data_IF_636813833978
#
_entry.id   IF_636813833978
#
_cell.length_a   1.000
_cell.length_b   1.000
_cell.length_c   1.000
_cell.angle_alpha   90.00
_cell.angle_beta   90.00
_cell.angle_gamma   90.00
#
_symmetry.space_group_name_H-M   'P 1'
#
loop_
_entity.id
_entity.type
_entity.pdbx_description
1 polymer ?
#
# COMPACT_ATOMS: atom_id res chain seq x y z
N UNK A 1 45.04 -22.82 19.29
CA UNK A 1 44.65 -23.75 18.57
C UNK A 1 44.20 -23.11 16.83
N UNK A 2 44.99 -24.06 16.22
CA UNK A 2 45.25 -23.51 14.98
C UNK A 2 43.72 -24.15 14.05
N UNK A 3 43.42 -23.36 12.63
CA UNK A 3 42.44 -22.99 12.07
C UNK A 3 41.94 -24.48 11.15
N UNK A 4 40.56 -24.68 11.37
CA UNK A 4 40.04 -25.82 10.65
C UNK A 4 39.92 -24.75 8.96
N UNK A 5 40.15 -25.88 7.77
CA UNK A 5 40.71 -25.34 6.49
C UNK A 5 38.78 -25.15 6.06
N UNK A 6 39.06 -24.68 5.31
CA UNK A 6 37.43 -24.58 3.81
C UNK A 6 37.20 -26.01 3.31
N UNK A 7 35.96 -26.63 3.37
CA UNK A 7 35.11 -27.63 3.17
C UNK A 7 34.62 -27.38 1.12
N UNK A 8 35.31 -27.12 0.48
CA UNK A 8 34.83 -27.22 -0.71
C UNK A 8 33.85 -28.71 -1.23
N UNK A 9 32.49 -28.35 -1.30
CA UNK A 9 31.75 -29.15 -1.38
C UNK A 9 30.99 -28.96 -2.65
N UNK A 10 31.34 -29.90 -4.11
CA UNK A 10 30.85 -29.66 -5.14
C UNK A 10 29.41 -30.07 -5.37
N UNK A 11 28.27 -29.77 -6.07
CA UNK A 11 26.82 -30.08 -6.38
C UNK A 11 26.90 -30.96 -7.36
N UNK A 12 26.62 -32.28 -7.63
CA UNK A 12 26.01 -33.72 -8.28
C UNK A 12 24.79 -33.17 -8.92
N UNK A 13 25.35 -33.41 -10.28
CA UNK A 13 24.59 -32.87 -11.53
C UNK A 13 23.51 -34.17 -11.88
N UNK A 14 22.22 -34.39 -11.01
CA UNK A 14 21.73 -35.43 -10.87
C UNK A 14 20.33 -35.46 -12.40
N UNK A 15 20.28 -35.75 -13.48
CA UNK A 15 19.49 -35.47 -14.76
C UNK A 15 18.43 -36.59 -14.50
N UNK A 16 17.10 -35.85 -13.93
CA UNK A 16 16.01 -36.79 -13.93
C UNK A 16 15.76 -36.42 -15.33
N UNK A 17 15.46 -37.45 -15.95
CA UNK A 17 14.38 -37.19 -17.44
C UNK A 17 13.11 -37.77 -16.81
N UNK A 18 11.87 -37.50 -16.93
CA UNK A 18 10.47 -37.57 -16.53
C UNK A 18 10.29 -37.55 -18.15
N UNK A 19 9.03 -38.46 -18.12
CA UNK A 19 8.31 -39.01 -19.40
C UNK A 19 6.72 -38.32 -19.09
N UNK A 20 6.60 -37.70 -20.28
CA UNK A 20 5.19 -36.50 -19.98
C UNK A 20 4.58 -37.89 -20.72
N UNK A 21 3.78 -38.20 -20.33
CA UNK A 21 2.63 -38.50 -20.74
C UNK A 21 1.17 -37.55 -21.47
N UNK A 22 0.75 -37.67 -22.99
CA UNK A 22 -0.34 -36.59 -23.04
C UNK A 22 -1.55 -37.06 -22.93
N UNK A 23 -1.83 -35.78 -21.43
CA UNK A 23 -3.25 -36.18 -21.19
C UNK A 23 -4.50 -35.04 -22.11
N UNK A 24 -5.28 -35.55 -22.50
CA UNK A 24 -5.68 -35.08 -23.76
C UNK A 24 -6.96 -33.99 -23.17
N UNK A 25 -6.65 -32.90 -23.37
CA UNK A 25 -7.67 -32.06 -22.75
C UNK A 25 -8.74 -32.07 -23.49
N UNK A 26 -9.95 -32.46 -22.24
CA UNK A 26 -11.25 -32.17 -22.64
C UNK A 26 -11.76 -31.06 -22.15
N UNK A 27 -12.68 -29.99 -23.22
CA UNK A 27 -12.59 -28.94 -23.74
C UNK A 27 -13.18 -28.62 -22.53
N UNK A 28 -13.20 -27.96 -21.52
CA UNK A 28 -14.21 -27.36 -20.74
C UNK A 28 -14.41 -25.95 -21.30
N UNK A 29 -15.79 -25.80 -21.34
CA UNK A 29 -16.39 -24.04 -21.94
C UNK A 29 -16.58 -23.30 -21.08
N UNK A 30 -15.59 -22.57 -21.66
CA UNK A 30 -15.11 -21.04 -21.24
C UNK A 30 -16.82 -20.50 -21.19
N UNK A 31 -16.88 -20.28 -20.28
CA UNK A 31 -17.77 -19.39 -19.48
C UNK A 31 -17.28 -18.21 -19.28
N UNK A 32 -17.79 -17.07 -20.07
CA UNK A 32 -17.11 -15.48 -19.98
C UNK A 32 -17.68 -15.44 -18.18
N UNK A 33 -16.38 -14.80 -17.44
CA UNK A 33 -16.46 -14.76 -16.67
C UNK A 33 -16.59 -13.27 -16.37
N UNK A 34 -18.10 -12.41 -16.46
CA UNK A 34 -18.81 -11.54 -16.15
C UNK A 34 -17.71 -10.63 -15.68
N UNK A 35 -17.27 -9.99 -16.07
CA UNK A 35 -16.08 -9.00 -14.92
C UNK A 35 -17.11 -8.41 -13.83
N UNK A 36 -16.74 -7.98 -12.52
CA UNK A 36 -17.23 -7.47 -12.07
C UNK A 36 -18.43 -6.68 -11.80
N UNK A 37 -19.68 -6.55 -11.66
CA UNK A 37 -20.13 -5.12 -11.84
C UNK A 37 -20.35 -4.43 -10.72
N UNK A 38 -19.23 -3.43 -10.20
CA UNK A 38 -20.05 -2.32 -9.23
C UNK A 38 -18.36 -1.44 -9.00
N UNK A 39 -18.42 -0.91 -7.55
CA UNK A 39 -17.50 0.25 -7.76
C UNK A 39 -15.77 -0.34 -7.10
N UNK A 40 -14.97 0.29 -8.03
CA UNK A 40 -13.50 -0.30 -7.91
C UNK A 40 -12.97 -0.01 -6.04
N UNK A 41 -12.69 -1.05 -4.91
CA UNK A 41 -11.88 -0.83 -4.05
C UNK A 41 -10.69 -1.04 -4.24
N UNK A 42 -9.75 -0.08 -3.51
CA UNK A 42 -8.32 -0.05 -3.67
C UNK A 42 -7.99 -0.21 -1.93
N UNK A 43 -7.10 -1.01 -1.44
CA UNK A 43 -7.19 -1.21 0.05
C UNK A 43 -5.45 -1.29 -0.29
N UNK A 44 -4.70 -0.38 0.18
CA UNK A 44 -3.41 0.02 0.45
C UNK A 44 -2.27 -0.13 1.82
N UNK A 45 -1.73 -1.15 2.29
CA UNK A 45 -0.99 -1.72 3.27
C UNK A 45 0.09 -1.92 3.13
N UNK A 46 0.57 -2.37 4.87
CA UNK A 46 2.03 -3.40 4.56
C UNK A 46 0.76 -4.92 5.22
N UNK A 47 1.44 -5.51 6.38
CA UNK A 47 1.82 -6.59 7.11
C UNK A 47 0.83 -7.07 7.41
N UNK A 48 -0.06 -6.56 7.80
CA UNK A 48 -1.17 -5.92 8.72
C UNK A 48 -2.33 -6.54 7.56
N UNK A 49 -2.64 -5.92 6.58
CA UNK A 49 -3.16 -5.83 5.32
C UNK A 49 -3.40 -7.20 4.78
N UNK A 50 -1.84 -7.40 4.35
CA UNK A 50 -0.89 -8.91 3.86
C UNK A 50 -1.55 -9.74 4.38
N UNK A 51 -1.90 -10.22 5.68
CA UNK A 51 -2.20 -10.88 6.51
C UNK A 51 -3.54 -10.98 6.53
N UNK A 52 -4.21 -9.90 6.32
CA UNK A 52 -5.66 -9.85 6.28
C UNK A 52 -6.47 -9.90 4.89
N UNK A 53 -5.93 -10.35 3.51
CA UNK A 53 -6.15 -10.27 2.85
C UNK A 53 -7.33 -11.29 2.11
N UNK A 54 -7.29 -12.01 2.49
CA UNK A 54 -8.32 -13.61 2.73
C UNK A 54 -9.45 -12.87 3.16
N UNK A 55 -9.47 -12.56 4.41
CA UNK A 55 -10.65 -12.20 4.95
C UNK A 55 -11.19 -10.53 4.12
N UNK A 56 -10.43 -10.05 3.91
CA UNK A 56 -10.94 -8.47 3.60
C UNK A 56 -11.67 -9.09 1.70
N UNK A 57 -11.21 -9.88 1.28
CA UNK A 57 -11.74 -10.17 -0.12
C UNK A 57 -12.96 -11.09 -0.18
N UNK A 58 -13.18 -12.01 1.44
CA UNK A 58 -14.19 -12.29 1.98
C UNK A 58 -15.61 -11.69 2.33
N UNK A 59 -15.07 -10.05 2.79
CA UNK A 59 -15.98 -9.18 3.32
C UNK A 59 -16.42 -8.34 2.33
N UNK A 60 -15.48 -8.55 1.05
CA UNK A 60 -15.61 -7.40 -0.09
C UNK A 60 -16.78 -8.06 -1.27
N UNK A 61 -16.36 -9.61 -0.94
CA UNK A 61 -17.33 -10.00 -2.01
C UNK A 61 -18.47 -9.63 -2.59
N UNK A 62 -18.88 -9.41 -3.75
CA UNK A 62 -20.21 -8.89 -4.33
C UNK A 62 -20.28 -7.45 -3.98
N UNK A 63 -19.40 -6.21 -3.92
CA UNK A 63 -19.50 -5.53 -3.95
C UNK A 63 -18.58 -4.33 -5.22
N UNK A 64 -18.53 -5.27 -5.93
CA UNK A 64 -17.25 -4.77 -6.76
C UNK A 64 -15.97 -5.28 -7.12
N UNK A 65 -15.11 -4.75 -8.00
CA UNK A 65 -13.99 -4.76 -8.13
C UNK A 65 -13.01 -4.61 -6.67
N UNK A 66 -11.84 -5.81 -6.44
CA UNK A 66 -10.86 -5.32 -5.50
C UNK A 66 -10.10 -5.68 -5.70
N UNK A 67 -8.66 -4.32 -5.79
CA UNK A 67 -7.31 -4.06 -5.49
C UNK A 67 -6.75 -4.06 -4.45
N UNK A 68 -6.04 -4.90 -3.92
CA UNK A 68 -5.21 -4.85 -2.88
C UNK A 68 -3.52 -5.09 -3.28
N UNK A 69 -3.03 -3.59 -2.58
CA UNK A 69 -1.97 -3.69 -2.76
C UNK A 69 -1.30 -3.80 -1.44
N UNK A 70 -0.17 -4.69 -0.98
CA UNK A 70 0.16 -5.03 0.76
C UNK A 70 1.23 -5.54 0.60
N UNK A 71 2.00 -5.19 0.91
CA UNK A 71 3.69 -5.49 1.23
C UNK A 71 4.23 -5.76 2.38
N UNK A 72 4.37 -6.47 3.24
CA UNK A 72 5.50 -6.32 4.42
C UNK A 72 6.05 -5.81 4.68
N UNK A 73 6.49 -4.92 5.96
CA UNK A 73 7.78 -4.24 6.02
C UNK A 73 7.87 -3.12 5.47
N UNK A 74 6.84 -2.34 4.71
CA UNK A 74 6.94 -0.97 3.54
C UNK A 74 6.42 -0.28 4.62
N UNK A 75 7.09 1.08 4.28
CA UNK A 75 6.39 2.17 5.04
C UNK A 75 5.48 3.23 4.12
N UNK A 76 4.94 4.44 4.11
CA UNK A 76 4.36 4.99 3.82
C UNK A 76 4.57 5.66 2.15
N UNK A 77 6.17 5.94 2.23
CA UNK A 77 6.86 6.45 1.45
C UNK A 77 6.88 5.30 0.40
N UNK A 78 7.60 4.41 1.10
CA UNK A 78 7.72 2.91 -0.01
C UNK A 78 6.33 2.38 -0.75
N UNK A 79 5.13 2.55 -0.20
CA UNK A 79 3.77 2.35 -0.83
C UNK A 79 3.54 3.18 -1.76
N UNK A 80 3.19 4.32 -1.58
CA UNK A 80 3.46 5.80 -2.15
C UNK A 80 3.06 5.56 -3.84
N UNK A 81 4.27 5.24 -4.30
CA UNK A 81 3.83 5.06 -5.97
C UNK A 81 3.12 3.81 -6.69
N UNK A 82 2.68 3.21 -5.44
CA UNK A 82 1.35 1.80 -5.69
C UNK A 82 0.06 2.66 -6.18
N UNK A 83 -0.02 3.68 -5.52
CA UNK A 83 -1.34 4.62 -5.88
C UNK A 83 -1.57 4.98 -7.65
N UNK A 84 -0.15 5.07 -8.12
CA UNK A 84 -0.35 5.31 -9.51
C UNK A 84 -0.79 4.60 -10.34
N UNK A 85 -0.07 3.03 -10.08
CA UNK A 85 -0.03 1.58 -11.19
C UNK A 85 -1.91 1.45 -10.70
N UNK A 86 -2.38 1.38 -9.66
CA UNK A 86 -4.06 1.16 -9.34
C UNK A 86 -4.51 2.26 -9.96
N UNK A 87 -4.33 3.97 -10.08
CA UNK A 87 -4.84 4.46 -10.74
C UNK A 87 -5.46 4.53 -12.33
N UNK A 88 -3.73 4.23 -12.86
CA UNK A 88 -3.41 3.86 -14.30
C UNK A 88 -4.44 2.93 -14.39
N UNK A 89 -4.49 1.61 -13.53
CA UNK A 89 -5.68 0.39 -13.92
C UNK A 89 -7.03 0.19 -13.80
N UNK A 90 -7.36 1.91 -13.60
CA UNK A 90 -8.80 2.61 -13.48
C UNK A 90 -9.10 2.98 -12.22
N UNK A 91 -9.53 4.22 -11.78
CA UNK A 91 -9.35 4.80 -10.26
C UNK A 91 -10.73 4.09 -9.85
N UNK A 92 -10.09 3.55 -8.30
CA UNK A 92 -10.77 3.45 -7.55
C UNK A 92 -11.77 4.13 -7.14
N UNK A 93 -13.36 4.04 -6.71
CA UNK A 93 -14.50 4.26 -6.06
C UNK A 93 -13.78 4.64 -4.74
N UNK A 94 -13.86 3.58 -4.11
CA UNK A 94 -12.98 3.71 -2.44
C UNK A 94 -11.17 3.19 -2.30
N UNK A 95 -10.48 4.08 -1.67
CA UNK A 95 -9.51 4.01 -1.16
C UNK A 95 -9.56 3.15 0.27
N UNK A 96 -9.00 2.39 0.77
CA UNK A 96 -8.29 2.34 2.29
C UNK A 96 -7.08 2.24 2.38
N UNK A 97 -6.55 3.38 3.44
CA UNK A 97 -5.07 3.14 3.65
C UNK A 97 -5.11 2.54 5.02
N UNK A 98 -4.34 1.43 5.41
CA UNK A 98 -3.80 1.49 6.15
C UNK A 98 -1.89 0.96 6.57
N UNK A 99 -1.44 2.08 6.74
CA UNK A 99 0.27 2.11 6.40
C UNK A 99 0.37 2.84 7.95
N UNK A 100 2.02 2.53 7.70
CA UNK A 100 2.77 3.75 8.70
C UNK A 100 3.24 2.52 10.16
N UNK A 101 2.50 1.89 10.44
CA UNK A 101 2.93 0.90 11.51
C UNK A 101 5.11 0.37 11.60
N UNK A 102 4.85 0.33 10.26
CA UNK A 102 6.65 0.07 9.63
C UNK A 102 7.24 1.37 9.93
N UNK A 103 6.92 2.96 9.86
CA UNK A 103 7.20 3.92 10.05
C UNK A 103 7.43 4.40 11.25
N UNK A 104 6.59 4.12 12.24
CA UNK A 104 6.88 3.95 13.46
C UNK A 104 7.70 3.27 14.02
N UNK A 105 7.86 2.04 13.61
CA UNK A 105 9.14 1.24 14.17
C UNK A 105 10.33 1.29 13.80
N UNK A 106 10.11 1.77 12.63
CA UNK A 106 12.00 2.27 11.78
C UNK A 106 12.22 3.43 12.86
N UNK A 107 11.28 4.43 13.50
CA UNK A 107 11.22 5.96 13.81
C UNK A 107 11.46 7.08 13.24
N UNK A 108 10.54 7.21 11.70
CA UNK A 108 10.73 7.75 11.06
C UNK A 108 9.90 8.83 11.32
N UNK A 109 10.37 9.92 11.64
CA UNK A 109 9.48 11.11 12.29
C UNK A 109 8.70 11.75 11.06
N UNK A 110 9.10 11.38 9.82
CA UNK A 110 8.61 12.25 8.56
C UNK A 110 6.85 11.36 8.62
N UNK A 111 6.92 10.37 8.97
CA UNK A 111 5.66 9.51 9.09
C UNK A 111 4.22 10.20 8.82
N UNK A 112 3.82 11.31 9.73
CA UNK A 112 2.90 11.58 9.81
C UNK A 112 2.75 12.88 7.95
N UNK A 113 4.04 13.51 7.62
CA UNK A 113 4.01 14.45 6.51
C UNK A 113 3.89 13.45 5.33
N UNK A 114 4.68 12.13 4.84
CA UNK A 114 4.45 11.67 4.15
C UNK A 114 2.81 11.03 4.31
N UNK A 115 2.32 10.63 5.26
CA UNK A 115 1.12 10.16 5.22
C UNK A 115 0.08 11.50 4.32
N UNK A 116 0.04 12.62 5.13
CA UNK A 116 -0.32 13.56 4.24
C UNK A 116 -0.50 13.54 2.98
N UNK A 117 0.85 13.27 2.07
CA UNK A 117 1.15 13.18 0.70
C UNK A 117 0.37 12.19 -0.03
N UNK A 118 0.66 11.60 0.83
CA UNK A 118 -0.20 10.18 0.86
C UNK A 118 -1.65 10.20 0.07
N UNK A 119 -2.48 10.52 1.21
CA UNK A 119 -3.76 11.18 1.27
C UNK A 119 -4.31 12.27 0.18
N UNK A 120 -3.59 13.39 -0.05
CA UNK A 120 -3.18 14.30 -1.29
C UNK A 120 -3.39 13.39 -2.34
N UNK A 121 -3.17 12.32 -2.68
CA UNK A 121 -2.83 11.73 -3.78
C UNK A 121 -4.10 11.05 -4.53
N UNK A 122 -4.85 10.53 -2.99
CA UNK A 122 -6.29 9.90 -3.42
C UNK A 122 -7.50 10.63 -2.49
N UNK A 123 -7.45 11.72 -2.53
CA UNK A 123 -8.47 12.49 -1.80
C UNK A 123 -10.02 13.05 -2.47
N UNK A 124 -9.52 12.73 -3.77
CA UNK A 124 -10.21 13.14 -5.10
C UNK A 124 -10.85 11.99 -5.10
N UNK A 125 -10.98 10.91 -4.85
CA UNK A 125 -11.85 9.37 -4.82
C UNK A 125 -13.01 10.27 -4.16
N UNK A 126 -13.88 9.19 -4.48
CA UNK A 126 -15.53 9.64 -4.17
C UNK A 126 -15.37 9.04 -2.62
N UNK A 127 -14.51 8.04 -2.03
CA UNK A 127 -14.58 8.03 -0.37
C UNK A 127 -12.85 7.59 0.04
N UNK A 128 -12.64 7.99 1.44
CA UNK A 128 -11.16 7.90 1.30
C UNK A 128 -11.93 7.08 2.73
N UNK A 129 -10.83 5.94 3.55
CA UNK A 129 -10.85 5.13 4.70
C UNK A 129 -9.30 5.36 5.46
N UNK A 130 -8.80 5.88 6.38
CA UNK A 130 -7.94 6.22 6.82
C UNK A 130 -8.09 5.04 8.41
N UNK A 131 -7.41 4.40 7.98
CA UNK A 131 -6.83 3.37 9.34
C UNK A 131 -5.79 3.94 10.40
N UNK A 132 -6.10 3.76 11.56
CA UNK A 132 -5.20 4.23 12.62
C UNK A 132 -4.31 3.10 13.04
N UNK A 133 -2.75 3.30 13.48
CA UNK A 133 -2.31 2.54 13.92
C UNK A 133 -1.75 1.72 15.21
N UNK A 134 -1.95 0.45 16.28
CA UNK A 134 -1.55 0.42 17.07
C UNK A 134 -0.78 1.19 17.58
N UNK A 135 -0.92 1.82 19.02
CA UNK A 135 0.11 3.12 19.73
C UNK A 135 0.19 2.48 21.08
N UNK A 136 0.04 1.23 20.80
CA UNK A 136 0.61 0.19 22.42
C UNK A 136 0.92 -0.92 22.11
N UNK A 137 1.43 -1.36 20.79
CA UNK A 137 2.58 -1.98 20.41
C UNK A 137 3.70 -2.26 20.27
N UNK A 138 4.93 -2.95 20.44
CA UNK A 138 6.07 -2.88 21.10
C UNK A 138 6.49 -3.70 22.16
N UNK A 139 6.23 -5.31 21.50
CA UNK A 139 6.98 -6.31 22.00
C UNK A 139 7.09 -6.25 23.63
N UNK A 140 6.53 -7.09 24.45
CA UNK A 140 6.48 -7.71 25.53
C UNK A 140 7.75 -8.72 25.53
N UNK A 141 9.52 -8.59 26.11
CA UNK A 141 10.83 -8.87 25.68
C UNK A 141 11.40 -8.60 25.18
N UNK A 142 11.36 -8.47 23.93
CA UNK A 142 12.71 -8.34 23.01
C UNK A 142 13.21 -6.76 23.27
N UNK A 143 12.58 -5.86 23.88
CA UNK A 143 13.89 -4.70 24.22
C UNK A 143 14.04 -3.96 22.82
N UNK A 144 13.59 -4.01 21.79
CA UNK A 144 14.17 -3.15 20.76
C UNK A 144 13.87 -1.77 19.98
N UNK A 145 12.38 -1.56 20.29
CA UNK A 145 12.24 -0.46 19.31
C UNK A 145 12.29 0.92 20.26
N UNK A 146 12.33 0.82 21.86
CA UNK A 146 12.15 1.80 22.65
C UNK A 146 11.04 3.11 22.75
N UNK A 147 11.52 3.92 23.68
CA UNK A 147 9.76 4.75 23.76
C UNK A 147 9.48 5.41 22.38
N UNK A 148 10.19 5.52 21.07
CA UNK A 148 9.80 6.18 20.06
C UNK A 148 8.54 5.83 19.58
N UNK A 149 8.84 4.53 19.34
CA UNK A 149 7.65 3.97 18.88
C UNK A 149 5.89 4.43 19.04
N UNK A 150 5.74 4.41 20.41
CA UNK A 150 4.39 5.11 20.80
C UNK A 150 4.09 6.64 20.51
N UNK A 151 5.33 7.55 20.61
CA UNK A 151 5.56 8.76 19.85
C UNK A 151 4.62 9.10 18.34
N UNK A 152 6.20 8.24 17.87
CA UNK A 152 5.32 8.06 16.27
C UNK A 152 4.07 7.83 15.69
N UNK A 153 3.61 6.59 16.50
CA UNK A 153 2.36 6.04 16.18
C UNK A 153 1.49 7.12 16.49
N UNK A 154 1.32 7.78 18.06
CA UNK A 154 0.18 8.69 18.84
C UNK A 154 0.46 10.43 16.86
N UNK A 155 1.39 10.42 16.79
CA UNK A 155 1.40 11.20 15.95
C UNK A 155 0.63 11.33 14.52
N UNK A 156 1.10 9.85 14.02
CA UNK A 156 0.70 9.36 12.73
C UNK A 156 -0.95 9.37 13.06
N UNK A 157 -1.49 8.96 14.24
CA UNK A 157 -2.51 8.60 14.27
C UNK A 157 -3.30 9.90 14.45
N UNK A 158 -3.02 11.06 15.05
CA UNK A 158 -3.92 12.23 15.15
C UNK A 158 -3.40 12.69 13.85
N UNK A 159 -2.20 12.48 13.17
CA UNK A 159 -2.35 12.96 11.63
C UNK A 159 -3.66 12.66 10.78
N UNK A 160 -4.14 11.13 10.85
CA UNK A 160 -5.03 10.43 10.56
C UNK A 160 -6.44 10.88 10.90
N UNK A 161 -6.19 11.51 12.03
CA UNK A 161 -7.83 11.80 12.45
C UNK A 161 -7.63 13.56 11.64
N UNK A 162 -6.50 14.34 11.67
CA UNK A 162 -6.65 15.33 11.86
C UNK A 162 -7.55 15.65 9.51
N UNK A 163 -6.80 14.74 9.18
CA UNK A 163 -7.24 14.23 7.51
C UNK A 163 -8.60 13.99 7.48
N UNK A 164 -8.93 12.92 8.39
CA UNK A 164 -10.18 12.70 8.12
C UNK A 164 -11.31 13.61 7.96
N UNK A 165 -10.74 14.53 9.37
CA UNK A 165 -11.85 16.31 9.41
C UNK A 165 -11.51 17.11 8.75
N UNK A 166 -10.76 16.66 8.06
CA UNK A 166 -9.99 17.81 6.20
C UNK A 166 -10.68 17.09 5.40
N UNK A 167 -11.17 16.31 5.03
CA UNK A 167 -11.79 15.50 3.73
C UNK A 167 -12.77 15.24 3.81
N UNK A 168 -13.94 15.82 3.89
CA UNK A 168 -15.49 15.33 3.75
C UNK A 168 -16.00 14.09 3.31
N UNK A 169 -15.08 13.66 2.31
CA UNK A 169 -14.87 12.30 1.86
C UNK A 169 -13.92 11.37 2.34
N UNK A 170 -13.89 11.67 3.77
CA UNK A 170 -12.66 10.65 4.18
C UNK A 170 -13.55 10.49 5.67
N UNK A 171 -13.14 8.98 6.22
CA UNK A 171 -13.34 8.36 7.98
C UNK A 171 -12.13 8.24 8.43
N UNK A 172 -12.63 7.51 9.53
CA UNK A 172 -11.84 6.97 10.26
C UNK A 172 -11.71 5.32 10.06
N UNK A 173 -11.02 4.39 10.00
CA UNK A 173 -11.47 2.94 10.52
C UNK A 173 -10.29 2.55 11.88
N UNK A 174 -10.76 3.35 13.08
CA UNK A 174 -9.84 2.97 13.94
C UNK A 174 -9.22 1.70 14.66
N UNK A 175 -8.25 0.94 14.13
CA UNK A 175 -7.86 -0.16 14.40
C UNK A 175 -7.32 -0.27 15.74
N UNK A 176 -6.78 0.81 16.20
CA UNK A 176 -5.94 1.13 17.50
C UNK A 176 -7.03 1.24 18.65
N UNK A 177 -8.11 1.74 18.35
CA UNK A 177 -9.20 1.43 19.84
C UNK A 177 -9.68 -0.35 19.87
N UNK A 178 -9.95 -0.76 18.43
CA UNK A 178 -10.64 -1.48 18.42
C UNK A 178 -9.67 -3.03 19.01
N UNK A 179 -8.18 -2.82 18.19
CA UNK A 179 -7.23 -3.78 18.55
C UNK A 179 -7.07 -3.63 20.41
N UNK A 180 -6.97 -2.82 20.84
CA UNK A 180 -6.66 -2.33 22.18
C UNK A 180 -8.13 -2.98 23.20
N UNK A 181 -8.88 -2.53 22.67
CA UNK A 181 -10.31 -3.80 23.29
C UNK A 181 -10.25 -4.86 23.34
N UNK A 182 -9.78 -5.73 22.55
CA UNK A 182 -9.81 -7.14 22.48
C UNK A 182 -8.49 -7.11 22.65
N UNK A 183 -7.70 -6.74 23.67
CA UNK A 183 -6.27 -7.24 23.27
C UNK A 183 -6.48 -8.63 24.22
N UNK A 184 -6.93 -9.16 24.91
CA UNK A 184 -7.24 -10.12 25.84
C UNK A 184 -7.92 -11.43 25.08
N UNK A 185 -8.72 -11.01 23.95
CA UNK A 185 -9.42 -11.75 23.05
C UNK A 185 -8.17 -12.71 22.22
N UNK A 186 -7.21 -12.26 22.34
CA UNK A 186 -6.10 -13.21 21.55
C UNK A 186 -6.28 -12.44 19.61
N UNK A 187 -6.77 -11.01 19.80
CA UNK A 187 -6.97 -10.68 18.37
C UNK A 187 -5.98 -10.30 17.98
N UNK A 188 -4.44 -9.64 18.56
CA UNK A 188 -3.29 -9.74 17.94
C UNK A 188 -2.22 -10.96 18.81
N UNK A 189 -1.37 -11.30 17.47
CA UNK A 189 -0.30 -12.09 17.86
C UNK A 189 0.70 -11.37 19.02
N UNK A 190 1.51 -12.77 19.54
CA UNK A 190 2.45 -12.35 20.87
C UNK A 190 3.42 -11.13 20.31
N UNK A 191 3.11 -10.62 19.53
CA UNK A 191 3.98 -9.50 19.22
C UNK A 191 3.50 -8.14 19.73
N UNK A 192 2.02 -8.12 19.61
CA UNK A 192 1.34 -7.35 19.85
C UNK A 192 0.80 -6.35 18.58
N UNK A 193 1.23 -6.67 17.53
CA UNK A 193 0.97 -6.03 16.61
C UNK A 193 0.65 -6.72 15.54
N UNK A 194 0.59 -8.09 15.05
CA UNK A 194 0.41 -8.12 13.68
C UNK A 194 -1.12 -9.45 14.43
N UNK A 195 -2.43 -8.84 13.80
CA UNK A 195 -3.21 -9.83 13.56
C UNK A 195 -3.34 -11.08 13.79
N UNK A 196 -3.91 -11.83 14.55
CA UNK A 196 -4.32 -13.30 14.66
C UNK A 196 -5.65 -13.57 13.59
N UNK A 197 -5.82 -14.96 12.94
CA UNK A 197 -7.16 -14.95 12.12
C UNK A 197 -8.28 -14.33 12.61
N UNK A 198 -8.65 -14.25 13.93
CA UNK A 198 -9.52 -13.83 14.53
C UNK A 198 -9.78 -12.30 14.83
N UNK A 199 -8.09 -11.52 14.84
CA UNK A 199 -8.00 -9.72 14.39
C UNK A 199 -8.24 -9.95 13.04
N UNK A 200 -7.58 -10.83 11.75
CA UNK A 200 -7.75 -10.31 10.63
C UNK A 200 -9.77 -10.22 10.53
N UNK A 201 -10.04 -11.25 10.71
CA UNK A 201 -11.73 -10.98 10.58
C UNK A 201 -12.57 -9.98 10.99
N UNK A 202 -12.24 -9.38 12.24
CA UNK A 202 -12.52 -8.21 12.82
C UNK A 202 -11.53 -7.54 12.36
N UNK A 203 -10.79 -7.14 11.66
CA UNK A 203 -10.06 -6.39 10.84
C UNK A 203 -11.04 -5.31 9.77
N UNK A 204 -11.35 -6.86 8.87
CA UNK A 204 -11.85 -7.02 7.63
C UNK A 204 -12.98 -6.81 7.87
N UNK A 205 -14.16 -6.53 9.12
CA UNK A 205 -15.45 -6.49 9.73
C UNK A 205 -15.34 -4.95 9.89
N UNK A 206 -15.00 -4.19 10.07
CA UNK A 206 -14.45 -2.70 10.84
C UNK A 206 -14.10 -2.29 9.28
N UNK A 207 -12.99 -2.99 8.44
CA UNK A 207 -12.66 -2.14 7.07
C UNK A 207 -14.29 -2.45 6.40
N UNK A 208 -15.21 -3.73 6.19
CA UNK A 208 -16.12 -3.38 5.57
C UNK A 208 -17.49 -2.36 6.04
N UNK A 209 -17.57 -2.19 7.54
CA UNK A 209 -18.21 -1.05 8.30
C UNK A 209 -18.02 0.63 8.07
N UNK A 210 -16.60 0.37 7.59
CA UNK A 210 -15.91 2.01 7.41
C UNK A 210 -16.25 2.21 5.67
N UNK A 211 -15.96 1.09 5.11
CA UNK A 211 -16.52 1.12 3.81
C UNK A 211 -18.25 1.40 3.26
N UNK A 212 -19.04 0.90 4.23
CA UNK A 212 -20.84 0.99 4.05
C UNK A 212 -20.93 2.74 4.74
N UNK A 213 -20.23 3.17 5.26
CA UNK A 213 -20.41 4.70 5.57
C UNK A 213 -19.61 5.59 4.61
N UNK A 214 -19.35 5.02 3.64
CA UNK A 214 -19.20 5.76 2.02
C UNK A 214 -20.69 5.86 1.25
N UNK A 215 -21.07 7.39 0.69
CA UNK A 215 -21.34 7.42 -0.29
C UNK A 215 -21.96 6.14 -1.45
N UNK A 216 -23.10 5.83 -1.44
CA UNK A 216 -23.74 4.90 -2.28
C UNK A 216 -22.98 5.63 -3.92
N UNK A 217 -22.04 4.57 -4.70
CA UNK A 217 -21.81 4.93 -5.96
C UNK A 217 -23.04 5.17 -6.71
N UNK A 218 -23.25 6.74 -7.35
CA UNK A 218 -23.90 7.17 -8.02
C UNK A 218 -24.86 6.00 -9.34
N UNK A 219 -26.05 6.31 -9.33
CA UNK A 219 -26.23 5.63 -10.53
C UNK A 219 -25.51 5.37 -12.01
N UNK A 220 -24.90 4.27 -12.49
CA UNK A 220 -24.11 4.47 -13.21
C UNK A 220 -25.44 4.22 -14.26
N UNK A 221 -24.88 6.22 -14.60
CA UNK A 221 -26.05 6.02 -15.69
C UNK A 221 -26.25 5.02 -17.29
N UNK A 222 -27.60 4.92 -17.66
CA UNK A 222 -27.15 4.01 -18.43
C UNK A 222 -26.15 4.23 -19.55
N UNK A 223 -25.16 3.51 -19.49
CA UNK A 223 -23.93 3.13 -21.03
C UNK A 223 -24.74 4.47 -21.77
N UNK A 224 -24.42 5.08 -21.84
CA UNK A 224 -25.11 5.85 -23.25
C UNK A 224 -24.27 4.86 -24.27
N UNK A 225 -24.59 3.63 -25.16
CA UNK A 225 -24.36 3.20 -26.23
C UNK A 225 -24.15 4.59 -27.28
N UNK A 226 -22.49 4.85 -27.03
CA UNK A 226 -22.38 6.10 -27.86
C UNK A 226 -22.39 5.65 -29.01
N UNK A 227 -22.80 5.82 -30.05
CA UNK A 227 -22.80 5.13 -31.59
C UNK A 227 -21.83 5.06 -32.03
N UNK A 228 -21.40 4.81 -32.72
CA UNK A 228 -19.56 4.04 -33.31
C UNK A 228 -19.31 5.82 -33.34
N UNK A 229 -18.15 5.77 -32.86
CA UNK A 229 -17.06 7.18 -32.89
C UNK A 229 -16.72 7.57 -33.90
N UNK A 230 -17.60 8.04 -35.08
CA UNK A 230 -17.20 8.45 -36.44
C UNK A 230 -15.62 9.38 -36.24
N UNK A 231 -14.48 8.59 -36.53
CA UNK A 231 -13.25 8.64 -36.32
C UNK A 231 -13.30 9.60 -37.24
N UNK A 232 -13.05 10.74 -37.68
CA UNK A 232 -13.04 12.26 -38.44
C UNK A 232 -11.67 12.23 -38.23
N UNK A 233 -11.04 11.77 -39.66
CA UNK A 233 -9.64 11.30 -40.11
C UNK A 233 -8.52 12.09 -38.65
N UNK A 234 -7.66 11.27 -38.72
CA UNK A 234 -6.35 11.07 -38.04
C UNK A 234 -5.57 12.36 -38.72
N UNK A 235 -5.51 13.77 -38.13
CA UNK A 235 -4.03 14.37 -38.54
C UNK A 235 -3.00 13.90 -38.55
N UNK A 236 -2.10 13.57 -39.63
CA UNK A 236 -0.60 13.59 -38.89
C UNK A 236 0.21 14.57 -38.37
N UNK A 237 0.29 14.29 -37.37
CA UNK A 237 1.26 14.81 -36.82
C UNK A 237 2.73 14.91 -37.66
N UNK A 238 3.24 15.97 -38.12
CA UNK A 238 4.44 15.73 -38.66
C UNK A 238 5.63 15.58 -37.20
N UNK A 239 6.45 14.72 -37.45
CA UNK A 239 7.27 14.81 -36.26
C UNK A 239 9.02 15.82 -36.27
N UNK A 240 9.02 16.40 -35.06
CA UNK A 240 9.48 17.73 -34.83
C UNK A 240 10.39 17.61 -35.33
N UNK A 241 11.87 18.35 -35.60
CA UNK A 241 12.91 18.06 -35.86
C UNK A 241 13.71 18.46 -34.42
N UNK A 242 14.78 17.30 -34.18
CA UNK A 242 15.34 17.72 -32.99
C UNK A 242 16.34 18.39 -33.33
N UNK A 243 16.36 19.17 -32.23
CA UNK A 243 17.73 20.93 -32.04
C UNK A 243 18.20 20.16 -30.90
N UNK A 244 19.50 19.44 -31.27
CA UNK A 244 20.85 19.61 -30.98
C UNK A 244 21.45 21.05 -31.47
N UNK A 245 21.53 22.04 -29.77
CA UNK A 245 22.58 23.00 -29.86
C UNK A 245 22.68 22.91 -28.28
N UNK A 246 23.63 22.58 -28.04
CA UNK A 246 25.23 23.59 -27.63
C UNK A 246 25.07 24.40 -26.93
N UNK A 247 25.50 24.48 -25.51
CA UNK A 247 25.45 25.92 -24.84
C UNK A 247 26.78 25.50 -23.53
N UNK A 248 27.82 25.82 -23.97
CA UNK A 248 28.84 25.94 -23.12
C UNK A 248 28.61 27.31 -22.32
N UNK A 249 28.74 26.85 -20.92
CA UNK A 249 29.61 27.79 -19.95
C UNK A 249 30.54 26.83 -19.53
N UNK A 250 31.86 27.66 -19.48
CA UNK A 250 32.76 27.84 -18.92
C UNK A 250 32.94 29.55 -17.90
N UNK A 251 33.19 29.20 -16.43
CA UNK A 251 33.73 30.22 -15.92
C UNK A 251 34.49 29.77 -14.47
N UNK A 252 35.63 28.78 -15.03
CA UNK A 252 37.13 29.70 -13.69
C UNK A 252 36.75 30.04 -12.55
N UNK A 253 37.12 29.61 -11.39
CA UNK A 253 38.04 29.87 -10.21
C UNK A 253 37.63 30.94 -8.84
N UNK A 254 37.89 31.00 -8.11
CA UNK A 254 38.15 31.66 -6.41
C UNK A 254 37.84 30.88 -5.41
N UNK A 255 39.16 30.26 -4.94
CA UNK A 255 40.61 30.71 -4.23
C UNK A 255 40.10 30.75 -2.61
N UNK A 256 40.38 30.16 -1.99
CA UNK A 256 40.69 29.83 -0.36
C UNK A 256 40.56 30.45 0.69
N UNK A 257 40.46 29.53 1.68
CA UNK A 257 39.69 30.42 3.23
C UNK A 257 39.73 29.60 4.36
N UNK A 258 41.46 29.18 4.85
CA UNK A 258 41.11 28.56 6.12
C UNK A 258 41.10 29.29 7.48
N UNK A 259 40.97 29.06 8.75
CA UNK A 259 41.13 29.37 9.60
C UNK A 259 40.73 28.34 11.27
N UNK A 260 41.81 27.48 11.50
CA UNK A 260 41.62 27.11 12.85
C UNK A 260 41.40 28.31 13.59
N UNK A 261 41.00 28.20 15.23
CA UNK A 261 41.70 29.13 16.03
C UNK A 261 40.47 28.23 17.93
N UNK A 262 41.33 28.10 18.36
CA UNK A 262 41.26 27.66 19.86
C UNK A 262 41.16 28.62 20.93
N UNK A 263 40.48 27.81 22.30
CA UNK A 263 40.33 28.39 23.18
C UNK A 263 39.74 29.64 23.78
N UNK A 264 38.35 29.35 24.69
CA UNK A 264 38.61 29.70 26.32
C UNK A 264 38.41 28.27 27.12
#
# INVERSE_FOLDING_TARGET
>A
MPGRPPQRRAPLLVRLVALVAPFALAGAGGGAVTPPTGPKVAVLGDSITSLSRQEIAHRLEGRGSLSIAAVPGRTIAQMSPAVGVITAAGPPFAWVINLGTNDALQRNINAPNDYRDLVAKVAGAPCVVLTTINDFGGFGGFGGFGDAYPIIARALNATIVELAARYPNARVLDWNAVARAHQSDGVLAADGLHPTRAGQNLYAAHLRRALDQCPAPGPVGPVGLVGPVRVRSVVRVQPVPDERCAGRLDRRSGVAGAASGSQV
#
